data_IF_568580407123
#
_entry.id   IF_568580407123
#
_cell.length_a   1.000
_cell.length_b   1.000
_cell.length_c   1.000
_cell.angle_alpha   90.00
_cell.angle_beta   90.00
_cell.angle_gamma   90.00
#
_symmetry.space_group_name_H-M   'P 1'
#
loop_
_entity.id
_entity.type
_entity.pdbx_description
1 polymer ?
#
# COMPACT_ATOMS: atom_id res chain seq x y z
N UNK A 1 15.52 -14.53 -34.01
CA UNK A 1 14.39 -13.50 -32.64
C UNK A 1 14.54 -13.38 -31.46
N UNK A 2 15.02 -12.10 -30.94
CA UNK A 2 16.00 -11.93 -29.44
C UNK A 2 15.36 -11.55 -28.85
N UNK A 3 14.35 -12.29 -27.87
CA UNK A 3 13.57 -12.26 -26.91
C UNK A 3 14.48 -11.03 -26.01
N UNK A 4 13.91 -9.67 -26.10
CA UNK A 4 14.29 -8.87 -25.34
C UNK A 4 13.79 -8.69 -24.09
N UNK A 5 14.04 -9.71 -23.05
CA UNK A 5 13.26 -9.92 -21.47
C UNK A 5 13.52 -8.68 -21.19
N UNK A 6 12.64 -8.56 -20.15
CA UNK A 6 12.91 -7.57 -19.44
C UNK A 6 13.48 -7.84 -18.09
N UNK A 7 14.28 -7.26 -17.49
CA UNK A 7 15.40 -7.69 -16.48
C UNK A 7 14.64 -7.45 -15.16
N UNK A 8 13.55 -6.55 -15.18
CA UNK A 8 12.85 -6.41 -13.99
C UNK A 8 11.99 -7.36 -13.34
N UNK A 9 11.26 -7.91 -14.78
CA UNK A 9 10.31 -9.07 -14.67
C UNK A 9 10.52 -10.13 -14.44
N UNK A 10 11.69 -10.97 -14.76
CA UNK A 10 12.82 -12.01 -14.23
C UNK A 10 12.99 -12.05 -13.12
N UNK A 11 13.82 -11.09 -13.00
CA UNK A 11 14.10 -10.83 -11.26
C UNK A 11 12.71 -10.66 -10.18
N UNK A 12 11.56 -10.26 -10.68
CA UNK A 12 10.59 -9.94 -9.76
C UNK A 12 10.19 -11.74 -10.28
N UNK A 13 9.81 -12.45 -10.84
CA UNK A 13 9.92 -13.76 -10.89
C UNK A 13 10.50 -14.73 -9.86
N UNK A 14 11.89 -14.32 -10.41
CA UNK A 14 13.22 -14.81 -9.47
C UNK A 14 12.62 -14.95 -8.12
N UNK A 15 12.67 -13.52 -7.28
CA UNK A 15 12.25 -13.29 -6.21
C UNK A 15 11.02 -13.80 -5.55
N UNK A 16 9.80 -13.88 -6.35
CA UNK A 16 8.72 -14.45 -5.71
C UNK A 16 8.66 -15.92 -5.72
N UNK A 17 9.51 -16.96 -6.53
CA UNK A 17 9.55 -18.05 -6.65
C UNK A 17 10.69 -18.35 -5.11
N UNK A 18 11.38 -17.54 -5.00
CA UNK A 18 12.24 -17.78 -3.19
C UNK A 18 11.41 -17.58 -2.67
N UNK A 19 10.44 -16.66 -2.48
CA UNK A 19 9.81 -16.41 -1.23
C UNK A 19 8.44 -17.42 -1.09
N UNK A 20 8.45 -18.32 -2.04
CA UNK A 20 7.48 -19.28 -2.21
C UNK A 20 8.47 -20.67 -1.12
N UNK A 21 9.36 -21.17 -2.13
CA UNK A 21 10.76 -21.92 -1.33
C UNK A 21 10.66 -21.37 0.46
N UNK A 22 10.84 -20.18 0.65
CA UNK A 22 11.10 -20.08 2.30
C UNK A 22 9.90 -20.34 2.87
N UNK A 23 8.71 -19.63 2.42
CA UNK A 23 7.63 -20.04 2.87
C UNK A 23 6.91 -21.61 3.06
N UNK A 24 7.62 -22.42 2.49
CA UNK A 24 7.46 -23.91 1.97
C UNK A 24 8.24 -24.48 2.87
N UNK A 25 10.01 -24.06 3.02
CA UNK A 25 10.58 -24.43 4.08
C UNK A 25 10.70 -24.39 5.82
N UNK A 26 10.32 -23.38 5.99
CA UNK A 26 10.21 -22.51 7.06
C UNK A 26 8.73 -22.30 7.59
N UNK A 27 7.73 -22.87 7.63
CA UNK A 27 6.12 -22.16 7.54
C UNK A 27 5.88 -21.59 9.45
N UNK A 28 6.29 -21.90 10.08
CA UNK A 28 6.55 -21.61 11.80
C UNK A 28 6.71 -20.28 11.89
N UNK A 29 8.29 -20.38 11.54
CA UNK A 29 8.90 -19.00 11.64
C UNK A 29 8.72 -18.19 10.91
N UNK A 30 8.43 -18.30 9.40
CA UNK A 30 7.63 -17.07 8.90
C UNK A 30 6.45 -16.54 9.79
N UNK A 31 5.22 -17.40 10.01
CA UNK A 31 4.43 -17.08 10.60
C UNK A 31 4.60 -16.11 11.75
N UNK A 32 5.77 -16.48 12.70
CA UNK A 32 5.90 -15.99 13.62
C UNK A 32 6.58 -14.51 13.15
N UNK A 33 7.11 -14.67 12.53
CA UNK A 33 7.89 -12.92 11.95
C UNK A 33 6.51 -12.03 11.52
N UNK A 34 5.40 -12.39 11.01
CA UNK A 34 4.70 -12.14 10.37
C UNK A 34 3.43 -11.40 11.10
N UNK A 35 3.45 -12.56 12.65
CA UNK A 35 2.74 -12.10 13.90
C UNK A 35 3.87 -10.44 14.34
N UNK A 36 4.82 -11.00 14.70
CA UNK A 36 5.40 -10.24 14.99
C UNK A 36 5.47 -8.55 14.43
N UNK A 37 5.38 -8.89 13.19
CA UNK A 37 5.45 -7.57 12.53
C UNK A 37 3.79 -6.38 12.47
N UNK A 38 2.51 -7.62 12.76
CA UNK A 38 1.26 -7.14 12.83
C UNK A 38 1.63 -6.69 14.10
N UNK A 39 1.53 -7.26 15.26
CA UNK A 39 1.70 -6.54 16.68
C UNK A 39 2.52 -5.52 17.16
N UNK A 40 3.36 -5.52 16.60
CA UNK A 40 4.64 -4.31 17.10
C UNK A 40 3.97 -3.09 16.48
N UNK A 41 3.24 -3.21 15.97
CA UNK A 41 2.47 -2.03 15.15
C UNK A 41 3.70 -0.95 14.64
N UNK A 42 5.02 -1.42 14.11
CA UNK A 42 6.20 -1.01 13.78
C UNK A 42 5.20 -0.58 11.37
N UNK A 43 4.94 -1.92 11.52
CA UNK A 43 3.68 -1.71 10.15
C UNK A 43 3.28 -0.78 9.84
N UNK A 44 2.31 -0.35 10.65
CA UNK A 44 1.10 1.08 10.36
C UNK A 44 2.33 1.87 10.42
N UNK A 45 2.71 2.25 11.43
CA UNK A 45 3.59 3.37 11.59
C UNK A 45 4.41 3.69 10.23
N UNK A 46 4.99 2.51 9.64
CA UNK A 46 5.92 2.77 8.34
C UNK A 46 4.68 3.11 7.21
N UNK A 47 3.69 2.35 7.33
CA UNK A 47 2.43 3.06 6.36
C UNK A 47 2.43 4.50 6.16
N UNK A 48 2.25 4.63 7.62
CA UNK A 48 1.58 6.19 7.53
C UNK A 48 2.52 6.87 7.18
N UNK A 49 3.99 6.75 7.88
CA UNK A 49 4.96 7.94 7.50
C UNK A 49 5.23 8.05 6.00
N UNK A 50 5.50 6.70 5.36
CA UNK A 50 5.52 6.49 3.84
C UNK A 50 3.97 7.49 3.47
N UNK A 51 3.15 7.27 3.28
CA UNK A 51 1.43 7.74 2.94
C UNK A 51 2.11 9.66 2.92
N UNK A 52 2.14 10.14 4.51
CA UNK A 52 2.80 11.37 4.93
C UNK A 52 4.00 11.83 3.81
N UNK A 53 4.58 11.24 3.62
CA UNK A 53 6.13 11.64 2.69
C UNK A 53 6.28 11.93 1.05
N UNK A 54 5.15 10.50 0.72
CA UNK A 54 4.64 11.24 -0.74
C UNK A 54 3.40 11.89 -1.10
N UNK A 55 2.64 12.04 -0.02
CA UNK A 55 1.37 13.24 -0.49
C UNK A 55 1.66 14.35 -0.58
N UNK A 56 2.56 14.91 0.89
CA UNK A 56 3.51 15.94 0.92
C UNK A 56 4.52 16.46 0.00
N UNK A 57 5.54 15.47 -0.55
CA UNK A 57 5.89 15.89 -1.81
C UNK A 57 5.33 16.03 -3.05
N UNK A 58 4.35 14.91 -2.96
CA UNK A 58 3.13 15.29 -4.19
C UNK A 58 2.36 16.50 -4.00
N UNK A 59 2.10 17.11 -2.90
CA UNK A 59 1.18 18.86 -3.27
C UNK A 59 2.62 19.63 -3.55
N UNK A 60 3.69 19.31 -2.88
CA UNK A 60 4.63 20.71 -2.66
C UNK A 60 5.14 20.71 -4.45
N UNK A 61 5.43 19.51 -5.33
CA UNK A 61 5.99 19.44 -6.54
C UNK A 61 4.91 19.58 -7.70
N UNK A 62 3.66 19.24 -7.17
CA UNK A 62 2.65 19.01 -8.46
C UNK A 62 1.60 20.59 -8.33
N UNK A 63 1.75 21.17 -9.33
CA UNK A 63 0.50 22.47 -9.69
C UNK A 63 -0.77 22.18 -9.94
N UNK A 64 -2.11 22.21 -9.64
CA UNK A 64 -3.06 22.13 -10.35
C UNK A 64 -3.22 22.52 -11.13
N UNK A 65 -2.95 22.99 -12.18
CA UNK A 65 -3.00 23.14 -13.84
C UNK A 65 -2.87 22.09 -14.30
N UNK A 66 -2.68 20.67 -13.89
CA UNK A 66 -2.30 19.62 -14.64
C UNK A 66 -3.28 18.31 -13.93
N UNK A 67 -3.97 18.81 -13.01
CA UNK A 67 -4.28 17.75 -12.04
C UNK A 67 -5.77 17.32 -12.39
N UNK A 68 -5.75 16.91 -13.63
CA UNK A 68 -7.61 16.18 -13.85
C UNK A 68 -7.75 15.16 -13.10
N UNK A 69 -7.26 14.35 -12.36
CA UNK A 69 -7.21 13.48 -11.59
C UNK A 69 -7.12 12.78 -10.29
N UNK A 70 -6.50 13.23 -8.98
CA UNK A 70 -6.17 13.24 -7.87
C UNK A 70 -6.72 14.69 -7.05
N UNK A 71 -7.76 14.99 -7.53
CA UNK A 71 -8.45 16.01 -6.29
C UNK A 71 -9.70 15.09 -6.25
N UNK A 72 -9.91 14.39 -5.20
CA UNK A 72 -10.85 14.10 -4.45
C UNK A 72 -11.75 14.64 -3.80
N UNK A 73 -11.67 15.89 -3.47
CA UNK A 73 -12.48 16.82 -3.18
C UNK A 73 -11.64 18.39 -3.73
N UNK A 74 -12.60 19.01 -4.45
CA UNK A 74 -12.59 19.86 -5.17
C UNK A 74 -12.47 20.97 -4.12
N UNK A 75 -11.82 21.46 -3.00
CA UNK A 75 -11.66 22.38 -2.02
C UNK A 75 -11.17 23.28 -2.84
N UNK A 76 -11.41 24.50 -2.49
CA UNK A 76 -10.72 25.86 -2.94
C UNK A 76 -9.12 26.36 -2.36
N UNK A 77 -8.92 25.01 -1.07
CA UNK A 77 -7.93 25.26 -0.52
C UNK A 77 -6.96 23.86 -0.75
N UNK A 78 -5.78 24.15 -1.21
CA UNK A 78 -5.07 23.27 -1.69
C UNK A 78 -4.57 22.25 -0.18
N UNK A 79 -4.19 23.26 1.00
CA UNK A 79 -4.36 22.44 2.22
C UNK A 79 -4.78 21.81 2.93
N UNK A 80 -6.17 22.09 2.58
CA UNK A 80 -7.58 21.67 3.14
C UNK A 80 -7.28 19.84 2.18
N UNK A 81 -7.49 19.83 0.74
CA UNK A 81 -7.00 19.12 -0.18
C UNK A 81 -5.74 18.03 0.27
N UNK A 82 -4.91 18.48 0.49
CA UNK A 82 -4.14 17.42 0.70
C UNK A 82 -3.83 17.06 2.29
N UNK A 83 -4.45 17.67 3.69
CA UNK A 83 -4.75 16.98 4.67
C UNK A 83 -5.78 16.38 4.66
N UNK A 84 -6.83 16.30 3.80
CA UNK A 84 -8.04 15.43 3.56
C UNK A 84 -7.48 14.21 3.24
N UNK A 85 -6.92 14.25 2.06
CA UNK A 85 -6.06 13.27 1.38
C UNK A 85 -5.49 12.42 2.26
N UNK A 86 -4.39 12.69 3.10
CA UNK A 86 -3.51 12.66 4.28
C UNK A 86 -4.00 11.61 5.25
N UNK A 87 -5.65 12.42 5.72
CA UNK A 87 -6.34 11.40 6.80
C UNK A 87 -6.39 10.66 5.99
N UNK A 88 -7.53 10.52 4.62
CA UNK A 88 -8.07 9.50 4.28
C UNK A 88 -7.25 8.13 4.19
N UNK A 89 -5.62 8.23 3.19
CA UNK A 89 -5.39 7.53 2.53
C UNK A 89 -4.57 6.59 4.42
N UNK A 90 -4.59 7.68 5.59
CA UNK A 90 -4.22 7.33 6.94
C UNK A 90 -4.74 6.72 7.63
N UNK A 91 -6.02 6.92 7.63
CA UNK A 91 -7.21 5.92 8.37
C UNK A 91 -7.15 4.82 7.66
N UNK A 92 -7.57 4.39 5.83
CA UNK A 92 -8.01 3.37 5.52
C UNK A 92 -6.42 2.59 6.00
N UNK A 93 -5.63 3.01 5.62
CA UNK A 93 -4.29 2.12 6.32
C UNK A 93 -4.29 1.53 7.64
N UNK A 94 -4.90 2.28 8.29
CA UNK A 94 -5.02 1.99 9.61
C UNK A 94 -5.65 0.94 10.40
N UNK A 95 -6.81 0.69 9.26
CA UNK A 95 -7.83 0.35 9.22
C UNK A 95 -7.54 -1.31 8.73
N UNK A 96 -6.93 -1.32 7.50
CA UNK A 96 -6.84 -2.71 6.70
C UNK A 96 -5.75 -3.15 7.94
N UNK A 97 -4.57 -2.32 8.54
CA UNK A 97 -3.53 -3.31 9.22
C UNK A 97 -3.95 -3.55 10.57
N UNK A 98 -5.06 -3.07 11.09
CA UNK A 98 -5.81 -3.66 12.51
C UNK A 98 -7.12 -4.82 11.74
N UNK A 99 -7.29 -4.88 10.67
CA UNK A 99 -8.41 -6.12 10.40
C UNK A 99 -7.35 -7.09 10.11
N UNK A 100 -6.34 -6.54 9.66
CA UNK A 100 -5.05 -7.86 8.74
C UNK A 100 -4.59 -8.85 10.27
N UNK A 101 -4.42 -7.57 11.02
CA UNK A 101 -3.71 -8.05 12.43
C UNK A 101 -4.68 -9.05 13.33
N UNK A 102 -5.83 -8.37 13.48
CA UNK A 102 -7.27 -9.09 14.30
C UNK A 102 -7.22 -10.54 13.41
N UNK A 103 -7.66 -10.69 12.13
CA UNK A 103 -7.84 -11.67 11.26
C UNK A 103 -6.84 -12.87 10.93
N UNK A 104 -5.55 -12.29 11.02
CA UNK A 104 -4.35 -13.27 11.07
C UNK A 104 -3.89 -14.14 12.29
N UNK A 105 -4.11 -13.29 13.47
CA UNK A 105 -3.87 -13.83 14.81
C UNK A 105 -5.00 -15.19 14.77
N UNK A 106 -6.41 -14.23 14.69
CA UNK A 106 -7.62 -15.30 15.22
C UNK A 106 -7.34 -16.54 14.41
N UNK A 107 -6.97 -16.20 12.81
CA UNK A 107 -7.10 -17.81 12.06
C UNK A 107 -5.99 -18.88 12.19
N UNK A 108 -4.50 -18.04 12.51
CA UNK A 108 -3.42 -19.26 12.62
C UNK A 108 -3.20 -19.14 14.05
N UNK A 109 -3.77 -18.71 15.18
CA UNK A 109 -3.03 -18.63 16.37
C UNK A 109 -4.20 -18.70 17.51
N UNK A 110 -5.23 -18.74 16.90
CA UNK A 110 -6.33 -18.70 17.75
C UNK A 110 -6.05 -18.69 19.66
N UNK A 111 -5.37 -18.00 19.68
CA UNK A 111 -5.16 -17.41 21.18
C UNK A 111 -5.85 -16.03 21.77
N UNK A 112 -6.49 -15.62 20.84
CA UNK A 112 -7.08 -14.34 21.25
C UNK A 112 -8.01 -14.13 20.14
N UNK A 113 -9.49 -13.94 20.93
CA UNK A 113 -10.34 -13.63 19.80
C UNK A 113 -11.16 -12.11 19.38
N UNK A 114 -11.19 -11.77 18.31
CA UNK A 114 -10.58 -10.46 17.76
C UNK A 114 -12.31 -10.10 17.76
N UNK A 115 -12.88 -11.48 16.46
CA UNK A 115 -14.10 -11.95 16.08
C UNK A 115 -15.08 -12.40 16.80
N UNK A 116 -16.13 -12.02 17.75
CA UNK A 116 -16.74 -13.04 17.88
C UNK A 116 -17.80 -14.15 17.25
N UNK A 117 -18.34 -13.15 16.51
CA UNK A 117 -19.48 -13.06 15.41
C UNK A 117 -19.42 -14.10 14.11
N UNK A 118 -18.41 -13.83 13.73
CA UNK A 118 -17.40 -14.57 12.45
C UNK A 118 -16.86 -15.81 12.32
N UNK A 119 -17.84 -16.69 11.47
CA UNK A 119 -17.21 -18.12 11.31
C UNK A 119 -16.19 -17.98 10.51
N UNK A 120 -15.85 -19.32 10.62
CA UNK A 120 -14.51 -19.67 9.80
C UNK A 120 -14.45 -19.19 8.33
N UNK A 121 -15.43 -19.54 7.56
CA UNK A 121 -15.10 -18.74 5.91
C UNK A 121 -15.37 -16.99 6.24
N UNK A 122 -15.91 -16.28 6.91
CA UNK A 122 -16.13 -14.98 6.82
C UNK A 122 -14.69 -14.36 7.88
N UNK A 123 -14.05 -15.14 8.35
CA UNK A 123 -12.46 -15.10 8.40
C UNK A 123 -11.76 -15.06 7.32
N UNK A 124 -11.80 -15.69 6.10
CA UNK A 124 -11.33 -15.89 5.36
C UNK A 124 -11.68 -14.25 4.25
N UNK A 125 -12.67 -14.37 4.50
CA UNK A 125 -13.02 -12.87 3.70
C UNK A 125 -12.62 -11.37 4.43
N UNK A 126 -12.40 -11.55 5.74
CA UNK A 126 -12.05 -10.28 6.85
C UNK A 126 -10.84 -10.72 6.22
N UNK A 127 -9.38 -11.78 6.18
CA UNK A 127 -8.40 -11.17 5.56
C UNK A 127 -8.58 -10.74 3.95
N UNK A 128 -9.18 -11.06 3.43
CA UNK A 128 -9.17 -10.73 1.97
C UNK A 128 -9.27 -9.27 1.82
N UNK A 129 -10.31 -8.76 2.49
CA UNK A 129 -10.76 -7.34 2.73
C UNK A 129 -9.46 -6.32 3.00
N UNK A 130 -9.06 -6.24 3.67
CA UNK A 130 -7.60 -5.90 4.16
C UNK A 130 -6.69 -5.77 2.81
N UNK A 131 -6.15 -6.50 2.75
CA UNK A 131 -5.43 -6.82 1.62
C UNK A 131 -5.82 -6.29 0.50
N UNK A 132 -7.45 -6.03 -0.40
CA UNK A 132 -7.20 -5.07 -1.37
C UNK A 132 -7.43 -3.80 -0.77
N UNK A 133 -7.69 -3.26 0.55
CA UNK A 133 -7.48 -1.80 0.86
C UNK A 133 -5.90 -1.89 0.64
N UNK A 134 -4.64 -2.47 1.37
CA UNK A 134 -3.28 -2.20 1.05
C UNK A 134 -2.88 -2.28 0.09
N UNK A 135 -3.31 -3.04 -0.89
CA UNK A 135 -3.28 -3.14 -2.54
C UNK A 135 -3.74 -1.84 -2.63
N UNK A 136 -4.87 -1.56 -3.00
CA UNK A 136 -5.56 0.27 -3.46
C UNK A 136 -4.59 1.14 -2.66
N UNK A 137 -4.05 1.39 -1.86
CA UNK A 137 -3.26 2.73 -1.08
C UNK A 137 -1.83 2.19 -1.75
N UNK A 138 -1.39 0.90 -1.66
CA UNK A 138 -0.20 0.73 -2.38
C UNK A 138 -0.12 1.48 -3.80
N UNK A 139 -0.96 1.11 -4.68
CA UNK A 139 -1.21 0.96 -5.53
C UNK A 139 -1.22 2.71 -6.30
N UNK A 140 -1.84 3.62 -5.30
CA UNK A 140 -2.56 5.10 -5.30
C UNK A 140 -1.00 5.89 -4.80
N UNK A 141 -0.37 5.43 -3.74
CA UNK A 141 0.98 5.94 -3.26
C UNK A 141 1.51 6.11 -3.96
N UNK A 142 2.19 4.93 -4.55
CA UNK A 142 3.04 4.51 -5.67
C UNK A 142 2.95 5.51 -7.04
N UNK A 143 1.86 5.90 -7.45
CA UNK A 143 1.55 6.75 -8.70
C UNK A 143 1.77 8.14 -7.77
N UNK A 144 1.21 8.64 -7.01
CA UNK A 144 1.47 9.60 -6.06
C UNK A 144 2.96 10.13 -6.61
N UNK A 145 3.93 8.84 -5.74
CA UNK A 145 5.42 8.92 -5.79
C UNK A 145 6.18 9.21 -6.99
N UNK A 146 5.92 7.84 -8.39
CA UNK A 146 6.23 8.67 -9.70
C UNK A 146 6.00 10.25 -10.05
N UNK A 147 4.65 10.71 -9.81
CA UNK A 147 4.71 11.84 -10.29
C UNK A 147 5.38 13.03 -9.45
N UNK A 148 5.43 12.72 -8.09
CA UNK A 148 6.31 13.71 -7.54
C UNK A 148 7.76 13.37 -7.93
N UNK A 149 8.20 12.29 -8.40
CA UNK A 149 9.65 12.51 -8.63
C UNK A 149 10.21 12.76 -10.31
N UNK A 150 9.21 12.18 -11.38
CA UNK A 150 8.97 12.45 -12.52
C UNK A 150 8.52 13.80 -13.29
N UNK A 151 8.32 14.93 -12.17
CA UNK A 151 7.57 16.19 -12.14
C UNK A 151 8.21 16.95 -13.65
N UNK A 152 9.65 17.22 -13.60
CA UNK A 152 10.38 17.68 -14.46
C UNK A 152 10.44 17.52 -15.91
N UNK A 153 10.24 16.22 -16.20
CA UNK A 153 10.25 15.00 -17.34
C UNK A 153 8.84 16.04 -18.57
N UNK A 154 8.12 15.94 -18.22
CA UNK A 154 6.88 16.89 -19.05
C UNK A 154 6.60 17.98 -19.23
N UNK A 155 7.50 18.79 -18.74
CA UNK A 155 7.38 20.41 -18.62
C UNK A 155 8.69 20.79 -20.14
N UNK A 156 9.19 19.88 -20.60
CA UNK A 156 10.56 20.32 -21.25
C UNK A 156 10.62 19.75 -22.66
N UNK A 157 9.02 19.10 -23.12
CA UNK A 157 8.47 18.71 -24.62
C UNK A 157 8.10 20.27 -25.07
N UNK A 158 8.71 20.84 -26.12
CA UNK A 158 8.00 22.24 -26.73
C UNK A 158 7.00 21.44 -27.76
N UNK A 159 5.74 21.20 -27.95
CA UNK A 159 4.99 21.25 -28.80
C UNK A 159 5.20 22.26 -29.92
N UNK A 160 6.36 21.85 -30.82
CA UNK A 160 6.49 22.85 -31.91
C UNK A 160 5.27 22.35 -32.96
N UNK A 161 4.29 23.30 -33.12
CA UNK A 161 3.53 24.29 -34.21
C UNK A 161 4.14 23.65 -35.22
#
# INVERSE_FOLDING_TARGET
MIYNFNIKFIASIIFLFTLVIIISFMPKEVMLIIRWLLESGTFNNILTISIWIVILAHSFTVDETNLTQISLFNTQIKLIDTLLLIATYVTVASTASSLLKGAYIQQFYNDTVYFNEFDKLDIYLLIGVPILLLWYIILNISKMFKEALFFTTQASSPKNK
#
